data_IF_011142921393
#
_entry.id   IF_011142921393
#
_cell.length_a   1.000
_cell.length_b   1.000
_cell.length_c   1.000
_cell.angle_alpha   90.00
_cell.angle_beta   90.00
_cell.angle_gamma   90.00
#
_symmetry.space_group_name_H-M   'P 1'
#
loop_
_entity.id
_entity.type
_entity.pdbx_description
1 polymer ?
#
# COMPACT_ATOMS: atom_id res chain seq x y z
N UNK A 1 6.67 71.07 27.72
CA UNK A 1 6.67 69.46 27.70
C UNK A 1 4.99 69.24 27.32
N UNK A 2 5.16 68.10 26.64
CA UNK A 2 4.33 67.28 26.20
C UNK A 2 4.52 65.82 26.06
N UNK A 3 4.01 65.16 27.28
CA UNK A 3 3.77 63.68 27.50
C UNK A 3 2.78 63.09 26.37
N UNK A 4 2.96 62.64 24.83
CA UNK A 4 2.78 61.85 24.56
C UNK A 4 1.49 60.53 25.51
N UNK A 5 0.87 60.24 25.52
CA UNK A 5 0.01 58.70 25.62
C UNK A 5 0.42 57.36 25.14
N UNK A 6 0.84 56.65 25.81
CA UNK A 6 0.93 54.93 25.16
C UNK A 6 0.44 54.19 23.90
N UNK A 7 0.66 54.20 23.30
CA UNK A 7 -0.44 53.51 21.63
C UNK A 7 -0.77 52.71 22.38
N UNK A 8 -1.74 51.51 22.54
CA UNK A 8 -2.04 50.44 22.37
C UNK A 8 -1.18 49.18 21.83
N UNK A 9 -0.09 48.06 22.28
CA UNK A 9 0.05 47.12 21.05
C UNK A 9 -0.94 46.85 20.94
N UNK A 10 -1.12 46.40 19.26
CA UNK A 10 -1.45 45.31 18.71
C UNK A 10 -1.75 43.82 19.69
N UNK A 11 -2.42 43.45 19.95
CA UNK A 11 -2.51 41.85 20.37
C UNK A 11 -1.79 41.11 18.83
N UNK A 12 -0.72 40.59 18.81
CA UNK A 12 -0.44 39.76 17.51
C UNK A 12 -1.55 38.39 18.37
N UNK A 13 -2.45 38.33 18.28
CA UNK A 13 -2.91 36.72 18.42
C UNK A 13 -2.73 35.95 17.37
N UNK A 14 -1.62 35.52 17.47
CA UNK A 14 -1.30 34.29 16.28
C UNK A 14 -2.45 32.83 16.46
N UNK A 15 -3.38 33.18 15.63
CA UNK A 15 -4.11 32.33 15.54
C UNK A 15 -3.13 31.19 15.12
N UNK A 16 -2.98 30.21 15.80
CA UNK A 16 -2.91 28.53 16.04
C UNK A 16 -3.60 28.54 15.08
N UNK A 17 -3.65 28.46 13.37
CA UNK A 17 -4.58 28.01 12.22
C UNK A 17 -3.05 26.74 12.42
N UNK A 18 -3.44 26.06 13.22
CA UNK A 18 -2.76 24.35 12.58
C UNK A 18 -3.89 24.12 11.67
N UNK A 19 -3.84 23.63 10.13
CA UNK A 19 -5.24 23.21 9.29
C UNK A 19 -5.26 21.46 9.69
N UNK A 20 -6.14 21.65 10.89
CA UNK A 20 -6.94 20.56 10.82
C UNK A 20 -7.87 20.16 9.68
N UNK A 21 -6.97 18.95 8.76
CA UNK A 21 -7.86 18.51 7.86
C UNK A 21 -9.28 18.23 8.32
N UNK A 22 -9.39 17.64 7.29
CA UNK A 22 -10.97 17.06 7.78
C UNK A 22 -11.01 15.37 8.02
N UNK A 23 -11.03 15.13 9.64
CA UNK A 23 -11.17 13.84 10.23
C UNK A 23 -12.09 13.19 9.63
N UNK A 24 -12.05 12.25 9.41
CA UNK A 24 -12.51 11.19 8.83
C UNK A 24 -13.41 10.89 10.06
N UNK A 25 -14.32 10.79 9.73
CA UNK A 25 -16.11 9.87 10.33
C UNK A 25 -15.54 8.49 10.48
N UNK A 26 -16.08 7.62 11.88
CA UNK A 26 -16.20 6.55 11.99
C UNK A 26 -16.77 5.15 10.69
N UNK A 27 -18.36 5.74 10.04
CA UNK A 27 -18.77 5.24 9.11
C UNK A 27 -17.89 5.22 7.50
N UNK A 28 -17.09 6.39 7.79
CA UNK A 28 -16.30 6.46 6.35
C UNK A 28 -14.86 5.77 6.44
N UNK A 29 -14.38 5.94 7.52
CA UNK A 29 -12.92 4.79 7.63
C UNK A 29 -13.63 3.45 7.40
N UNK A 30 -14.56 3.02 7.63
CA UNK A 30 -14.96 1.54 7.82
C UNK A 30 -15.33 1.14 6.24
N UNK A 31 -16.12 2.32 5.43
CA UNK A 31 -16.27 1.95 4.02
C UNK A 31 -14.47 1.87 3.14
N UNK A 32 -13.69 2.94 4.15
CA UNK A 32 -12.80 2.81 3.46
C UNK A 32 -11.68 1.20 3.67
N UNK A 33 -11.59 0.97 5.02
CA UNK A 33 -11.50 -0.77 4.95
C UNK A 33 -11.66 -1.32 4.34
N UNK A 34 -13.46 -1.33 4.07
CA UNK A 34 -13.59 -2.20 2.57
C UNK A 34 -13.05 -2.58 1.72
N UNK A 35 -13.15 -0.93 1.33
CA UNK A 35 -12.25 -0.75 -0.39
C UNK A 35 -10.66 -1.47 -0.49
N UNK A 36 -10.24 -0.90 1.13
CA UNK A 36 -8.79 -1.09 1.08
C UNK A 36 -9.02 -2.94 0.96
N UNK A 37 -9.90 -3.66 1.87
CA UNK A 37 -9.38 -5.16 1.36
C UNK A 37 -10.15 -5.75 -0.02
N UNK A 38 -10.38 -4.95 -0.61
CA UNK A 38 -11.40 -5.62 -1.81
C UNK A 38 -9.92 -5.56 -3.00
N UNK A 39 -9.48 -4.02 -2.82
CA UNK A 39 -7.93 -4.02 -3.79
C UNK A 39 -6.75 -4.75 -3.85
N UNK A 40 -6.62 -4.83 -2.12
CA UNK A 40 -5.48 -5.99 -1.60
C UNK A 40 -6.14 -7.84 -1.45
N UNK A 41 -7.13 -8.23 -1.62
CA UNK A 41 -7.32 -9.26 -2.43
C UNK A 41 -7.37 -9.35 -3.94
N UNK A 42 -7.45 -8.43 -4.45
CA UNK A 42 -7.73 -8.88 -6.19
C UNK A 42 -6.00 -8.27 -6.52
N UNK A 43 -5.42 -7.90 -5.50
CA UNK A 43 -3.31 -8.12 -5.94
C UNK A 43 -3.62 -8.71 -5.31
N UNK A 44 -3.41 -10.10 -4.53
CA UNK A 44 -3.22 -10.94 -3.87
C UNK A 44 -3.33 -12.03 -4.84
N UNK A 45 -4.34 -12.02 -6.01
CA UNK A 45 -5.00 -13.05 -6.69
C UNK A 45 -4.41 -12.71 -8.12
N UNK A 46 -3.90 -11.60 -8.34
CA UNK A 46 -2.31 -11.35 -9.64
C UNK A 46 -0.86 -12.15 -8.90
N UNK A 47 -0.82 -12.22 -7.69
CA UNK A 47 0.42 -12.97 -6.93
C UNK A 47 0.61 -14.68 -7.30
N UNK A 48 -1.19 -14.56 -7.03
CA UNK A 48 -1.70 -16.53 -7.13
C UNK A 48 -1.06 -17.24 -8.48
N UNK A 49 -1.83 -15.95 -9.69
CA UNK A 49 -1.79 -16.41 -11.05
C UNK A 49 -0.74 -16.29 -11.19
N UNK A 50 0.46 -15.54 -10.71
CA UNK A 50 1.88 -15.83 -10.89
C UNK A 50 2.36 -16.61 -10.63
N UNK A 51 2.53 -17.41 -9.51
CA UNK A 51 2.99 -18.02 -8.85
C UNK A 51 3.56 -17.71 -7.28
N UNK A 52 3.56 -16.18 -7.06
CA UNK A 52 3.99 -16.04 -5.80
C UNK A 52 3.29 -16.21 -4.73
N UNK A 53 3.48 -16.13 -3.38
CA UNK A 53 2.70 -16.25 -2.05
C UNK A 53 1.66 -15.09 -2.02
N UNK A 54 0.59 -15.85 -1.39
CA UNK A 54 -0.82 -15.08 -1.43
C UNK A 54 -1.15 -14.65 0.41
N UNK A 55 -0.62 -15.20 0.91
CA UNK A 55 -1.00 -15.33 2.37
C UNK A 55 -0.36 -14.37 2.87
N UNK A 56 -1.07 -13.04 3.87
CA UNK A 56 0.04 -12.49 4.63
C UNK A 56 1.19 -12.46 5.59
N UNK A 57 2.48 -12.15 4.94
CA UNK A 57 3.44 -12.59 6.16
C UNK A 57 4.94 -12.06 5.72
N UNK A 58 5.77 -12.82 6.23
CA UNK A 58 7.37 -12.17 5.57
C UNK A 58 7.47 -13.94 4.96
N UNK A 59 9.11 -13.31 4.19
CA UNK A 59 9.19 -14.11 3.32
C UNK A 59 10.27 -14.33 3.12
N UNK A 60 11.24 -15.43 2.48
CA UNK A 60 12.90 -14.63 2.11
C UNK A 60 12.93 -15.57 1.05
N UNK A 61 14.10 -15.27 0.07
CA UNK A 61 13.95 -16.10 -1.17
C UNK A 61 15.90 -16.43 -1.06
N UNK A 62 15.79 -17.60 -0.94
CA UNK A 62 17.73 -18.15 -1.35
C UNK A 62 18.40 -17.79 -2.48
N UNK A 63 19.76 -17.76 -2.39
CA UNK A 63 20.47 -17.50 -3.63
C UNK A 63 19.69 -18.36 -4.71
N UNK A 64 19.78 -18.20 -6.18
CA UNK A 64 19.40 -19.07 -6.81
C UNK A 64 18.13 -19.99 -7.06
N UNK A 65 17.57 -19.51 -5.83
CA UNK A 65 15.77 -19.87 -5.92
C UNK A 65 15.03 -18.36 -6.32
N UNK A 66 14.11 -19.16 -7.34
CA UNK A 66 12.92 -17.78 -7.90
C UNK A 66 11.78 -18.42 -6.66
N UNK A 67 11.65 -19.26 -5.54
CA UNK A 67 10.62 -19.34 -4.39
C UNK A 67 10.88 -18.62 -3.52
N UNK A 68 9.74 -18.10 -3.36
CA UNK A 68 9.64 -17.58 -1.64
C UNK A 68 9.08 -18.50 -0.72
N UNK A 69 9.76 -18.59 0.43
CA UNK A 69 9.45 -19.35 1.67
C UNK A 69 8.97 -19.02 2.60
N UNK A 70 8.01 -18.68 2.90
CA UNK A 70 7.56 -18.24 4.35
C UNK A 70 8.07 -18.43 5.34
N UNK A 71 8.97 -17.03 6.69
CA UNK A 71 9.18 -17.05 7.55
C UNK A 71 7.89 -17.13 8.93
N UNK A 72 7.86 -18.41 9.05
CA UNK A 72 7.02 -18.75 10.07
C UNK A 72 6.85 -17.38 10.74
N UNK A 73 5.48 -17.37 11.09
CA UNK A 73 4.69 -15.89 12.01
C UNK A 73 5.14 -16.10 13.07
N UNK A 74 6.00 -17.19 13.85
CA UNK A 74 6.00 -17.19 15.11
C UNK A 74 7.98 -16.78 15.37
N UNK A 75 8.61 -16.14 14.45
CA UNK A 75 10.14 -15.56 14.60
C UNK A 75 9.66 -14.31 15.88
N UNK A 76 10.20 -14.06 16.05
CA UNK A 76 10.29 -12.53 17.00
C UNK A 76 10.93 -12.18 16.57
N UNK A 77 11.39 -10.71 16.63
CA UNK A 77 12.45 -9.88 16.19
C UNK A 77 13.50 -9.99 16.44
N UNK A 78 13.89 -10.61 17.47
CA UNK A 78 15.23 -11.19 17.55
C UNK A 78 15.48 -12.11 16.69
N UNK A 79 14.74 -13.38 16.35
CA UNK A 79 15.08 -14.34 15.87
C UNK A 79 14.94 -13.99 14.26
N UNK A 80 14.33 -13.03 13.56
CA UNK A 80 14.21 -12.10 12.49
C UNK A 80 15.86 -11.77 12.53
N UNK A 81 16.08 -11.28 12.93
CA UNK A 81 17.72 -10.47 13.08
C UNK A 81 18.92 -11.70 13.34
N UNK A 82 18.14 -12.68 14.37
CA UNK A 82 19.40 -13.57 13.99
C UNK A 82 19.43 -14.47 12.71
N UNK A 83 18.52 -14.54 11.79
CA UNK A 83 18.60 -15.03 10.77
C UNK A 83 18.93 -14.10 9.53
N UNK A 84 18.77 -12.99 9.67
CA UNK A 84 20.09 -11.89 8.84
C UNK A 84 21.47 -12.34 8.74
N UNK A 85 21.72 -12.34 10.54
CA UNK A 85 23.64 -12.37 10.88
C UNK A 85 23.70 -13.76 10.36
N UNK A 86 22.95 -15.27 10.47
CA UNK A 86 23.64 -16.51 9.55
C UNK A 86 23.09 -16.47 8.16
N UNK A 87 22.24 -15.73 7.41
CA UNK A 87 22.56 -15.85 5.99
C UNK A 87 22.63 -14.44 5.44
N UNK A 88 24.05 -13.48 5.52
CA UNK A 88 24.75 -12.15 5.28
C UNK A 88 23.88 -11.93 3.69
N UNK A 89 23.24 -10.97 3.75
CA UNK A 89 22.94 -10.01 2.46
C UNK A 89 23.48 -10.41 1.19
N UNK A 90 24.77 -9.98 1.30
CA UNK A 90 26.01 -11.02 0.86
C UNK A 90 26.22 -11.73 -0.01
N UNK A 91 25.29 -12.88 0.43
CA UNK A 91 25.26 -14.07 -0.43
C UNK A 91 23.93 -14.52 -1.38
N UNK A 92 22.97 -13.35 -1.39
CA UNK A 92 22.15 -13.51 -2.48
C UNK A 92 20.87 -13.79 -1.44
N UNK A 93 21.07 -14.41 -0.35
CA UNK A 93 19.35 -14.41 0.41
C UNK A 93 18.62 -12.21 -0.20
N UNK A 94 17.42 -12.77 -0.37
CA UNK A 94 16.62 -11.93 0.00
C UNK A 94 15.39 -11.73 1.00
N UNK A 95 14.69 -11.29 1.81
CA UNK A 95 14.21 -11.02 2.58
C UNK A 95 12.87 -10.19 2.23
N UNK A 96 11.35 -10.06 2.15
CA UNK A 96 10.25 -9.38 2.20
C UNK A 96 8.87 -9.43 2.60
N UNK A 97 8.20 -8.67 2.95
CA UNK A 97 6.92 -8.51 3.48
C UNK A 97 6.19 -9.14 2.09
N UNK A 98 5.26 -9.76 2.07
CA UNK A 98 4.31 -10.08 0.99
C UNK A 98 3.93 -9.23 0.10
N UNK A 99 3.74 -7.39 1.12
CA UNK A 99 3.38 -6.93 -0.03
C UNK A 99 4.93 -6.02 -1.16
N UNK A 100 5.92 -6.71 -0.50
CA UNK A 100 7.25 -6.22 -1.15
C UNK A 100 7.65 -7.31 -2.38
N UNK A 101 7.73 -8.47 -2.20
CA UNK A 101 7.94 -9.53 -3.25
C UNK A 101 7.70 -9.17 -4.47
N UNK A 102 7.28 -8.41 -4.84
CA UNK A 102 6.84 -7.88 -6.62
C UNK A 102 7.65 -6.99 -7.25
N UNK A 103 8.28 -6.24 -5.90
CA UNK A 103 8.61 -5.00 -6.14
C UNK A 103 9.79 -4.80 -7.45
N UNK A 104 10.73 -5.54 -7.71
CA UNK A 104 12.03 -5.62 -8.52
C UNK A 104 11.18 -7.12 -9.85
N UNK A 105 10.30 -7.62 -9.66
CA UNK A 105 9.65 -8.57 -10.63
C UNK A 105 10.26 -8.07 -11.73
N UNK A 106 10.26 -8.54 -13.05
CA UNK A 106 10.55 -8.35 -14.49
C UNK A 106 8.94 -8.29 -15.85
N UNK A 107 7.88 -9.20 -14.71
CA UNK A 107 6.41 -9.02 -15.25
C UNK A 107 6.03 -7.42 -14.26
N UNK A 108 4.97 -6.47 -15.77
CA UNK A 108 4.49 -5.52 -14.87
C UNK A 108 3.84 -5.51 -13.94
N UNK A 109 2.70 -6.58 -13.92
CA UNK A 109 1.46 -6.71 -13.09
C UNK A 109 1.27 -7.41 -11.93
N UNK A 110 2.99 -8.31 -11.56
CA UNK A 110 3.35 -8.48 -10.53
C UNK A 110 4.15 -7.30 -9.56
N UNK A 111 5.28 -6.08 -10.54
CA UNK A 111 4.95 -4.87 -9.58
C UNK A 111 3.89 -4.18 -9.33
N UNK A 112 2.90 -3.80 -10.11
CA UNK A 112 1.70 -3.33 -10.03
C UNK A 112 1.15 -3.88 -8.73
N UNK A 113 0.81 -5.09 -8.78
CA UNK A 113 0.06 -5.61 -7.68
C UNK A 113 1.30 -5.43 -6.17
N UNK A 114 2.21 -5.31 -6.36
CA UNK A 114 3.03 -4.52 -5.24
C UNK A 114 2.76 -3.77 -4.71
N UNK A 115 2.91 -2.95 -5.56
CA UNK A 115 2.61 -1.47 -5.31
C UNK A 115 1.30 -0.71 -4.97
N UNK A 116 0.13 -1.70 -5.72
CA UNK A 116 -1.42 -1.73 -4.84
C UNK A 116 -1.15 -1.86 -3.30
N UNK A 117 -0.69 -3.25 -2.87
CA UNK A 117 -1.03 -4.00 -1.35
C UNK A 117 0.16 -2.91 -0.39
N UNK A 118 0.93 -2.36 -1.28
CA UNK A 118 1.94 -1.53 -0.49
C UNK A 118 0.97 -0.08 -0.20
N UNK A 119 0.73 0.53 -1.13
CA UNK A 119 -0.32 1.60 -0.30
C UNK A 119 -1.29 1.32 0.32
N UNK A 120 -2.17 0.44 0.26
CA UNK A 120 -3.02 -0.52 1.09
C UNK A 120 -2.64 -0.24 2.54
N UNK A 121 -1.42 -0.96 2.73
CA UNK A 121 -0.71 -1.10 4.08
C UNK A 121 -0.04 -0.03 4.52
N UNK A 122 0.00 1.22 3.43
CA UNK A 122 0.62 3.10 4.33
C UNK A 122 -0.67 3.12 4.62
N UNK A 123 -2.16 3.71 3.90
CA UNK A 123 -3.31 3.74 4.22
C UNK A 123 -4.17 3.34 5.69
N UNK A 124 -4.01 1.62 6.00
CA UNK A 124 -4.39 1.08 6.73
C UNK A 124 -3.32 1.66 7.95
N UNK A 125 -2.20 1.96 7.91
CA UNK A 125 -1.75 2.21 9.03
C UNK A 125 -1.76 3.44 9.37
N UNK A 126 -1.87 4.22 8.76
CA UNK A 126 -2.84 5.90 9.07
C UNK A 126 -3.70 5.81 9.70
N UNK A 127 -4.80 5.11 9.11
CA UNK A 127 -6.53 5.03 9.41
C UNK A 127 -5.96 4.36 11.33
N UNK A 128 -5.33 3.26 11.38
CA UNK A 128 -5.18 2.80 12.83
C UNK A 128 -4.59 3.97 13.83
N UNK A 129 -3.01 4.52 13.38
CA UNK A 129 -2.13 5.57 13.77
C UNK A 129 -2.73 6.96 13.94
N UNK A 130 -3.81 6.99 13.58
CA UNK A 130 -4.91 8.70 13.29
C UNK A 130 -4.04 9.91 12.58
N UNK A 131 -2.44 9.32 11.97
CA UNK A 131 -1.31 9.97 11.51
C UNK A 131 -1.91 11.14 10.07
N UNK A 132 -1.75 12.37 10.22
CA UNK A 132 -1.71 12.98 8.89
C UNK A 132 -1.74 12.18 7.88
N UNK A 133 -2.49 12.87 6.96
CA UNK A 133 -2.42 12.10 5.20
C UNK A 133 -0.89 12.89 4.86
N UNK A 134 0.10 12.27 4.58
CA UNK A 134 1.34 12.51 3.82
C UNK A 134 0.76 12.90 2.15
N UNK A 135 1.33 14.01 1.20
CA UNK A 135 2.04 13.91 0.11
C UNK A 135 2.10 12.47 -0.56
N UNK A 136 2.57 11.77 -0.27
CA UNK A 136 3.19 10.13 -0.53
C UNK A 136 1.59 9.35 -0.04
N UNK A 137 0.66 9.58 0.73
CA UNK A 137 -0.82 8.97 1.07
C UNK A 137 -1.24 9.22 -0.41
N UNK A 138 -1.78 10.71 -0.42
CA UNK A 138 -2.34 10.99 -1.65
C UNK A 138 -1.87 10.30 -3.16
N UNK A 139 -0.58 10.78 -3.25
CA UNK A 139 -0.27 10.04 -4.56
C UNK A 139 -0.65 8.56 -4.37
N UNK A 140 0.05 7.64 -3.72
CA UNK A 140 -0.42 6.44 -3.40
C UNK A 140 -1.87 6.01 -3.37
N UNK A 141 -3.26 6.73 -3.56
CA UNK A 141 -4.43 6.63 -3.00
C UNK A 141 -4.50 7.04 -4.92
N UNK A 142 -4.05 8.38 -5.24
CA UNK A 142 -4.62 8.21 -6.83
C UNK A 142 -4.07 6.98 -7.39
N UNK A 143 -2.46 6.69 -7.39
CA UNK A 143 -2.34 5.22 -8.10
C UNK A 143 -2.99 4.24 -7.95
N UNK A 144 -3.72 3.66 -6.53
CA UNK A 144 -4.61 3.18 -6.36
C UNK A 144 -6.12 3.30 -7.16
N UNK A 145 -6.58 4.06 -7.31
CA UNK A 145 -7.32 4.52 -8.37
C UNK A 145 -7.39 4.48 -9.75
N UNK A 146 -5.94 4.52 -10.23
CA UNK A 146 -5.80 4.17 -11.69
C UNK A 146 -5.17 2.87 -11.69
N UNK A 147 -5.11 2.18 -11.05
CA UNK A 147 -4.79 0.78 -10.94
C UNK A 147 -5.78 0.03 -10.83
N UNK A 148 -6.74 0.36 -9.93
CA UNK A 148 -8.13 -0.46 -9.75
C UNK A 148 -8.93 -0.25 -11.21
N UNK A 149 -9.10 1.00 -11.45
CA UNK A 149 -9.62 1.08 -13.33
C UNK A 149 -8.83 -0.02 -14.07
N UNK A 150 -7.45 -0.16 -14.24
CA UNK A 150 -6.99 -1.23 -14.70
C UNK A 150 -7.04 -2.29 -15.03
N UNK A 151 -7.48 -2.74 -13.89
CA UNK A 151 -7.59 -4.19 -13.13
C UNK A 151 -9.44 -4.75 -13.50
N UNK A 152 -10.19 -3.61 -13.22
CA UNK A 152 -11.62 -3.62 -13.81
C UNK A 152 -11.87 -3.40 -15.70
N UNK A 153 -11.61 -2.58 -15.89
CA UNK A 153 -11.23 -2.36 -17.35
C UNK A 153 -10.81 -3.30 -18.32
N UNK A 154 -9.70 -4.48 -17.93
CA UNK A 154 -8.85 -5.38 -18.22
C UNK A 154 -9.95 -6.13 -18.51
N UNK A 155 -10.78 -6.75 -17.09
CA UNK A 155 -11.83 -7.33 -17.54
C UNK A 155 -12.90 -7.61 -17.94
N UNK A 156 -13.87 -6.20 -18.24
CA UNK A 156 -14.18 -6.33 -19.48
C UNK A 156 -13.82 -6.54 -21.10
N UNK A 157 -13.12 -6.01 -21.04
CA UNK A 157 -12.01 -6.30 -22.59
C UNK A 157 -12.26 -7.79 -22.92
N UNK A 158 -11.89 -8.54 -21.62
CA UNK A 158 -11.89 -10.19 -21.49
C UNK A 158 -13.43 -10.36 -21.57
N UNK A 159 -14.55 -9.99 -21.55
CA UNK A 159 -15.81 -10.16 -21.53
C UNK A 159 -16.72 -9.45 -22.19
N UNK A 160 -16.01 -9.07 -23.15
CA UNK A 160 -16.94 -8.14 -24.49
C UNK A 160 -16.10 -9.33 -25.95
N UNK A 161 -15.02 -10.10 -25.89
CA UNK A 161 -14.39 -11.04 -26.44
C UNK A 161 -15.54 -12.26 -26.57
N UNK A 162 -16.53 -12.35 -25.57
CA UNK A 162 -17.45 -13.32 -25.84
C UNK A 162 -18.33 -12.82 -26.98
N UNK A 163 -17.96 -12.93 -28.39
CA UNK A 163 -18.65 -12.50 -29.90
C UNK A 163 -18.90 -13.51 -29.68
N UNK A 164 -20.88 -13.71 -29.67
CA UNK A 164 -21.82 -14.30 -30.01
C UNK A 164 -21.38 -14.14 -31.56
N UNK A 165 -21.32 -15.55 -32.26
CA UNK A 165 -21.44 -15.55 -33.56
C UNK A 165 -22.74 -15.52 -34.22
N UNK A 166 -23.36 -14.61 -34.99
CA UNK A 166 -24.68 -15.02 -35.86
C UNK A 166 -24.73 -16.05 -36.12
N UNK A 167 -25.38 -16.52 -36.03
CA UNK A 167 -26.21 -17.64 -36.81
C UNK A 167 -27.21 -17.32 -37.99
N UNK A 168 -26.05 -17.87 -38.70
CA UNK A 168 -26.73 -17.76 -40.41
C UNK A 168 -27.51 -18.52 -40.87
N UNK A 169 -28.48 -18.24 -41.13
CA UNK A 169 -29.76 -18.91 -42.05
C UNK A 169 -30.45 -18.87 -43.19
#
# INVERSE_FOLDING_TARGET
>A
MFRRPPRPRRAVEEADSNPVGPLLTSDTSDDLRVLLDEVDAAARAVYALHGLPSIPGHYRQAPDSDAWDPLGAALSPAEKWALLDQHPLNQGWRYASLEQLGQRSTIPDVRYASALMSACQGLRLRLETGMALSAQDLADAIRLGAAWRRLTEGGQSRSDLIFTAPHEG
#
